data_IF_201391998458
#
_entry.id   IF_201391998458
#
_cell.length_a   1.000
_cell.length_b   1.000
_cell.length_c   1.000
_cell.angle_alpha   90.00
_cell.angle_beta   90.00
_cell.angle_gamma   90.00
#
_symmetry.space_group_name_H-M   'P 1'
#
loop_
_entity.id
_entity.type
_entity.pdbx_description
1 polymer ?
#
# COMPACT_ATOMS: atom_id res chain seq x y z
N UNK A 1 14.70 1.71 0.09
CA UNK A 1 14.57 0.80 -1.26
C UNK A 1 13.15 0.36 -0.60
N UNK A 2 12.10 0.76 -1.63
CA UNK A 2 11.11 -0.17 -1.25
C UNK A 2 11.04 -1.34 -1.65
N UNK A 3 11.26 -2.34 -1.04
CA UNK A 3 11.13 -3.89 -0.94
C UNK A 3 10.08 -4.56 -1.64
N UNK A 4 10.50 -4.69 -3.77
CA UNK A 4 9.85 -4.75 -4.28
C UNK A 4 10.01 -5.97 -4.77
N UNK A 5 11.28 -7.06 -4.58
CA UNK A 5 11.54 -8.19 -5.12
C UNK A 5 10.78 -9.28 -4.08
N UNK A 6 11.07 -9.42 -2.14
CA UNK A 6 10.10 -10.20 -1.75
C UNK A 6 8.64 -10.62 -2.32
N UNK A 7 8.20 -9.40 -2.20
CA UNK A 7 6.37 -9.27 -1.75
C UNK A 7 6.36 -9.81 -3.80
N UNK A 8 6.70 -8.97 -4.95
CA UNK A 8 6.50 -9.59 -6.32
C UNK A 8 6.91 -11.14 -6.30
N UNK A 9 7.72 -12.33 -5.61
CA UNK A 9 8.25 -13.41 -5.47
C UNK A 9 6.87 -14.05 -4.74
N UNK A 10 6.58 -13.23 -3.93
CA UNK A 10 5.51 -14.25 -2.63
C UNK A 10 4.31 -14.50 -3.76
N UNK A 11 3.67 -13.00 -4.11
CA UNK A 11 2.87 -12.94 -5.16
C UNK A 11 2.12 -13.70 -6.19
N UNK A 12 3.11 -13.77 -6.98
CA UNK A 12 3.86 -14.97 -8.11
C UNK A 12 3.55 -16.20 -7.77
N UNK A 13 4.21 -16.53 -6.60
CA UNK A 13 3.72 -18.33 -5.97
C UNK A 13 2.59 -18.30 -5.84
N UNK A 14 2.17 -17.49 -5.09
CA UNK A 14 0.37 -17.19 -4.77
C UNK A 14 -0.56 -17.47 -5.82
N UNK A 15 0.01 -17.13 -6.77
CA UNK A 15 -0.50 -17.09 -8.12
C UNK A 15 -0.13 -18.36 -8.90
N UNK A 16 0.95 -18.84 -8.61
CA UNK A 16 1.01 -19.99 -9.32
C UNK A 16 0.44 -21.67 -8.40
N UNK A 17 0.62 -21.49 -7.25
CA UNK A 17 -0.51 -22.15 -6.36
C UNK A 17 -1.87 -21.73 -6.37
N UNK A 18 -2.54 -20.94 -6.66
CA UNK A 18 -3.59 -20.52 -7.23
C UNK A 18 -3.91 -21.81 -8.58
N UNK A 19 -3.33 -21.34 -9.49
CA UNK A 19 -3.63 -21.96 -10.96
C UNK A 19 -3.43 -23.72 -10.73
N UNK A 20 -2.22 -24.01 -10.18
CA UNK A 20 -1.90 -25.30 -9.84
C UNK A 20 -2.69 -26.03 -9.32
N UNK A 21 -3.65 -25.57 -8.12
CA UNK A 21 -4.96 -26.01 -7.72
C UNK A 21 -6.08 -26.83 -7.46
N UNK A 22 -6.23 -28.11 -7.97
CA UNK A 22 -7.49 -28.84 -8.06
C UNK A 22 -8.18 -28.15 -7.13
N UNK A 23 -8.40 -27.94 -6.01
CA UNK A 23 -8.88 -27.52 -5.25
C UNK A 23 -10.10 -26.26 -4.99
N UNK A 24 -11.13 -25.91 -5.03
CA UNK A 24 -11.90 -24.81 -4.89
C UNK A 24 -11.55 -23.98 -3.61
N UNK A 25 -11.43 -24.66 -2.55
CA UNK A 25 -11.10 -24.54 -1.35
C UNK A 25 -10.06 -23.54 -1.41
N UNK A 26 -8.99 -24.48 -1.48
CA UNK A 26 -7.29 -23.72 -1.93
C UNK A 26 -7.38 -22.66 -2.43
N UNK A 27 -8.11 -22.55 -3.53
CA UNK A 27 -7.88 -21.21 -4.40
C UNK A 27 -8.03 -20.40 -3.81
N UNK A 28 -9.63 -20.24 -2.79
CA UNK A 28 -9.65 -19.48 -1.80
C UNK A 28 -8.93 -18.92 -0.97
N UNK A 29 -7.87 -19.77 -0.22
CA UNK A 29 -6.78 -19.46 0.31
C UNK A 29 -5.88 -18.65 -0.13
N UNK A 30 -5.17 -19.06 -1.00
CA UNK A 30 -4.25 -18.16 -1.75
C UNK A 30 -4.64 -17.42 -2.18
N UNK A 31 -5.74 -17.02 -3.09
CA UNK A 31 -6.97 -15.27 -3.20
C UNK A 31 -6.14 -14.86 -1.69
N UNK A 32 -7.28 -14.92 -0.79
CA UNK A 32 -7.21 -14.23 0.34
C UNK A 32 -5.30 -13.72 1.05
N UNK A 33 -4.66 -14.70 0.43
CA UNK A 33 -3.40 -14.75 1.07
C UNK A 33 -2.54 -13.55 0.61
N UNK A 34 -2.71 -13.69 -0.73
CA UNK A 34 -2.21 -12.61 -1.42
C UNK A 34 -2.51 -11.09 -1.17
N UNK A 35 -3.92 -11.14 -0.73
CA UNK A 35 -4.63 -10.28 -0.47
C UNK A 35 -3.85 -9.73 0.72
N UNK A 36 -4.01 -9.99 1.29
CA UNK A 36 -3.39 -10.22 2.92
C UNK A 36 -2.28 -9.88 2.99
N UNK A 37 -0.92 -10.23 2.32
CA UNK A 37 0.04 -9.89 1.93
C UNK A 37 0.52 -8.51 1.54
N UNK A 38 -0.04 -8.77 0.27
CA UNK A 38 -0.04 -6.79 -0.39
C UNK A 38 -0.60 -5.63 0.76
N UNK A 39 -1.64 -6.12 1.29
CA UNK A 39 -1.94 -5.11 2.18
C UNK A 39 -0.96 -4.87 3.10
N UNK A 40 -0.37 -5.82 3.95
CA UNK A 40 0.68 -5.49 5.34
C UNK A 40 1.68 -4.35 4.27
N UNK A 41 2.03 -5.06 3.22
CA UNK A 41 3.01 -4.81 2.10
C UNK A 41 2.88 -3.44 1.84
N UNK A 42 1.80 -2.76 1.86
CA UNK A 42 1.93 -1.53 1.64
C UNK A 42 1.25 -0.30 2.46
N UNK A 43 0.71 -0.88 3.68
CA UNK A 43 0.71 -0.12 4.89
C UNK A 43 2.19 -0.06 5.38
N UNK A 44 3.15 -1.33 5.65
CA UNK A 44 4.52 -0.80 5.76
C UNK A 44 5.64 -0.22 5.04
N UNK A 45 5.43 0.22 3.63
CA UNK A 45 5.91 0.98 2.74
C UNK A 45 5.47 2.71 2.90
N UNK A 46 4.30 2.55 3.71
CA UNK A 46 3.80 3.87 3.36
C UNK A 46 4.13 5.09 4.45
N UNK A 47 4.43 4.05 5.48
CA UNK A 47 4.83 4.35 6.77
C UNK A 47 6.26 4.63 6.35
N UNK A 48 7.20 3.42 5.69
CA UNK A 48 9.01 3.67 5.64
C UNK A 48 9.12 5.05 4.81
N UNK A 49 8.00 5.21 3.88
CA UNK A 49 8.46 6.32 2.89
C UNK A 49 8.16 7.53 3.65
N UNK A 50 7.25 7.49 4.76
CA UNK A 50 7.07 8.87 5.51
C UNK A 50 8.01 9.16 6.77
N UNK A 51 8.02 8.47 7.10
CA UNK A 51 9.46 7.98 8.44
C UNK A 51 11.20 8.60 7.48
N UNK A 52 11.31 7.91 6.21
CA UNK A 52 12.25 8.46 5.85
C UNK A 52 12.39 9.74 5.11
N UNK A 53 10.88 10.27 4.65
CA UNK A 53 10.84 11.65 4.27
C UNK A 53 11.13 12.96 6.14
N UNK A 54 10.52 12.16 7.00
CA UNK A 54 11.08 12.73 7.91
C UNK A 54 12.43 12.62 8.84
N UNK A 55 12.97 11.96 8.17
CA UNK A 55 14.53 11.25 9.07
C UNK A 55 15.55 12.58 8.11
N UNK A 56 14.80 12.69 6.95
CA UNK A 56 15.27 13.87 6.14
C UNK A 56 15.32 15.26 6.36
N UNK A 57 13.98 15.79 6.61
CA UNK A 57 13.25 16.97 6.63
C UNK A 57 13.46 17.35 8.12
N UNK A 58 13.97 16.79 9.37
CA UNK A 58 13.80 16.76 10.32
C UNK A 58 15.39 16.86 10.96
N UNK A 59 15.49 17.88 11.62
CA UNK A 59 17.10 17.66 12.12
C UNK A 59 17.27 16.82 13.66
N UNK A 60 16.10 17.65 14.46
CA UNK A 60 15.58 17.33 16.10
C UNK A 60 15.44 15.59 16.18
N UNK A 61 16.33 15.09 16.90
CA UNK A 61 16.11 13.82 17.11
C UNK A 61 14.69 13.21 17.92
N UNK A 62 14.10 14.09 18.69
CA UNK A 62 13.23 14.36 19.16
C UNK A 62 11.66 14.08 18.50
N UNK A 63 11.58 15.10 17.65
CA UNK A 63 10.88 15.15 16.26
C UNK A 63 10.63 14.07 15.14
N UNK A 64 11.90 13.62 15.14
CA UNK A 64 11.77 12.38 14.26
C UNK A 64 11.19 10.86 14.98
N UNK A 65 11.64 11.13 16.54
CA UNK A 65 10.57 9.77 17.39
C UNK A 65 9.31 10.46 17.63
N UNK A 66 8.94 11.61 18.00
CA UNK A 66 7.51 12.14 17.77
C UNK A 66 6.80 11.54 16.33
N UNK A 67 7.29 11.96 15.07
CA UNK A 67 6.68 11.23 13.94
C UNK A 67 6.21 9.87 14.23
N UNK A 68 7.29 9.29 14.86
CA UNK A 68 7.51 7.93 14.26
C UNK A 68 6.72 7.27 15.37
N UNK A 69 6.13 7.23 16.65
CA UNK A 69 5.83 7.25 17.39
C UNK A 69 4.50 7.68 18.08
N UNK A 70 3.70 8.71 17.35
CA UNK A 70 2.97 9.60 17.38
C UNK A 70 1.83 9.96 16.46
N UNK A 71 2.75 9.36 15.13
CA UNK A 71 2.13 9.82 13.42
C UNK A 71 1.96 8.65 13.10
N UNK A 72 2.80 7.82 13.00
CA UNK A 72 3.17 6.75 11.74
C UNK A 72 2.53 5.28 12.45
N UNK A 73 3.00 5.44 13.94
CA UNK A 73 2.53 3.82 14.91
C UNK A 73 1.14 3.56 14.97
N UNK A 74 0.78 5.31 15.28
CA UNK A 74 -1.27 4.75 15.55
C UNK A 74 -2.12 5.10 14.27
N UNK A 75 -1.50 5.16 13.03
CA UNK A 75 -2.24 4.98 11.67
C UNK A 75 -2.43 3.41 11.52
N UNK A 76 -3.45 3.09 11.22
CA UNK A 76 -3.67 1.73 10.84
C UNK A 76 -4.42 1.67 9.80
N UNK A 77 -4.05 1.45 8.61
CA UNK A 77 -4.39 1.26 7.39
C UNK A 77 -3.46 2.05 6.08
N UNK A 78 -4.27 1.36 4.51
CA UNK A 78 -3.27 2.29 3.70
C UNK A 78 -4.27 3.24 2.87
N UNK A 79 -5.42 3.36 3.47
CA UNK A 79 -6.26 4.27 2.34
C UNK A 79 -5.48 5.61 2.51
N UNK A 80 -5.66 6.54 0.50
CA UNK A 80 -4.63 7.54 0.20
C UNK A 80 -5.03 8.66 1.79
N UNK A 81 -6.49 9.20 1.50
CA UNK A 81 -7.00 10.04 2.19
C UNK A 81 -6.34 10.34 3.87
N UNK A 82 -7.03 9.25 4.25
CA UNK A 82 -6.91 8.39 5.78
C UNK A 82 -6.04 8.53 6.89
N UNK A 83 -4.66 8.19 5.53
CA UNK A 83 -3.60 7.63 6.48
C UNK A 83 -2.52 7.94 5.45
N UNK A 84 -2.22 7.89 4.32
CA UNK A 84 -0.63 8.11 3.69
C UNK A 84 -0.53 9.71 3.90
N UNK A 85 -1.98 10.46 2.97
CA UNK A 85 -1.92 11.90 2.55
C UNK A 85 -1.73 12.55 3.86
N UNK A 86 -2.72 12.10 5.03
CA UNK A 86 -2.66 12.88 6.47
C UNK A 86 -1.21 12.42 7.48
N UNK A 87 -0.39 11.46 6.98
CA UNK A 87 0.90 11.18 7.84
C UNK A 87 2.01 12.32 6.93
N UNK A 88 1.50 12.61 5.44
CA UNK A 88 2.78 13.33 4.53
C UNK A 88 2.18 14.98 4.82
N UNK A 89 1.05 15.49 5.08
CA UNK A 89 0.69 16.74 5.27
C UNK A 89 1.38 17.45 6.81
N UNK A 90 1.38 15.80 7.83
CA UNK A 90 2.05 16.77 9.41
C UNK A 90 3.39 16.61 9.21
N UNK A 91 3.99 15.42 8.22
CA UNK A 91 5.52 15.65 7.92
C UNK A 91 5.82 17.26 7.03
N UNK A 92 5.67 17.29 5.73
CA UNK A 92 5.59 18.45 4.82
C UNK A 92 4.63 19.64 5.03
N UNK A 93 4.07 19.37 5.25
CA UNK A 93 2.30 20.69 5.58
C UNK A 93 1.76 20.38 4.02
N UNK A 94 0.67 21.14 3.96
CA UNK A 94 -0.20 21.06 3.49
C UNK A 94 -0.02 21.48 1.88
N UNK A 95 0.91 22.70 1.90
CA UNK A 95 1.93 22.99 0.48
C UNK A 95 2.26 22.35 -0.46
N UNK A 96 2.85 21.84 0.70
CA UNK A 96 4.34 20.48 0.08
C UNK A 96 3.36 19.54 -0.56
N UNK A 97 2.47 19.22 0.11
CA UNK A 97 1.66 18.13 -0.49
C UNK A 97 0.81 18.23 -1.27
N UNK A 98 0.39 19.08 -2.06
CA UNK A 98 -0.29 20.03 -2.96
C UNK A 98 0.51 20.40 -3.89
N UNK A 99 1.56 20.62 -3.69
CA UNK A 99 2.86 20.79 -5.11
C UNK A 99 3.15 19.33 -5.40
N UNK A 100 3.45 18.49 -4.17
CA UNK A 100 3.74 16.78 -4.73
C UNK A 100 2.56 16.37 -5.87
N UNK A 101 1.08 16.40 -4.98
CA UNK A 101 -0.43 16.15 -5.75
C UNK A 101 -0.03 16.69 -7.50
N UNK A 102 0.17 17.87 -7.66
CA UNK A 102 0.04 18.55 -8.85
C UNK A 102 1.34 17.91 -9.98
N UNK A 103 2.05 17.89 -8.90
CA UNK A 103 4.13 17.15 -9.93
C UNK A 103 3.76 15.75 -10.49
N UNK A 104 3.20 15.30 -9.67
CA UNK A 104 3.05 13.26 -9.79
C UNK A 104 2.47 13.04 -11.34
N UNK A 105 2.50 11.86 -12.23
CA UNK A 105 2.09 11.34 -13.32
C UNK A 105 0.46 11.51 -12.94
N UNK A 106 -0.03 12.09 -13.36
CA UNK A 106 -2.25 11.88 -12.94
C UNK A 106 -2.24 10.63 -13.24
N UNK A 107 -2.01 10.14 -14.75
CA UNK A 107 -2.30 8.95 -15.02
C UNK A 107 -2.13 7.47 -13.61
N UNK A 108 -0.66 7.84 -13.12
CA UNK A 108 -0.14 6.97 -12.50
C UNK A 108 -0.44 7.32 -10.97
N UNK A 109 -1.02 8.54 -10.28
CA UNK A 109 -1.76 8.75 -9.37
C UNK A 109 -3.03 8.06 -9.75
N UNK A 110 -4.08 8.46 -10.14
CA UNK A 110 -5.50 7.92 -10.87
C UNK A 110 -5.35 6.15 -10.24
N UNK A 111 -4.63 5.39 -11.00
CA UNK A 111 -4.22 4.46 -11.16
C UNK A 111 -3.82 4.16 -9.40
N UNK A 112 -2.80 4.52 -8.86
CA UNK A 112 -2.70 4.33 -7.21
C UNK A 112 -3.98 4.27 -6.29
N UNK A 113 -4.74 5.48 -6.71
CA UNK A 113 -5.57 5.68 -5.81
C UNK A 113 -6.93 4.67 -5.77
N UNK A 114 -7.14 4.30 -7.42
CA UNK A 114 -8.07 3.14 -7.73
C UNK A 114 -7.55 1.90 -7.10
N UNK A 115 -6.33 1.70 -7.37
CA UNK A 115 -5.55 0.13 -6.69
C UNK A 115 -6.14 -0.06 -4.85
N UNK A 116 -5.74 1.28 -3.90
CA UNK A 116 -5.92 1.39 -3.05
C UNK A 116 -6.86 1.29 -2.39
N UNK A 117 -8.39 1.84 -3.25
CA UNK A 117 -9.53 2.03 -2.77
C UNK A 117 -10.42 0.28 -3.53
N UNK A 118 -9.81 -0.16 -4.48
CA UNK A 118 -10.08 -1.89 -4.82
C UNK A 118 -9.68 -2.57 -3.56
N UNK A 119 -8.31 -2.57 -3.23
CA UNK A 119 -8.09 -3.48 -1.68
C UNK A 119 -8.68 -3.28 -1.08
N UNK A 120 -8.68 -1.58 -0.39
CA UNK A 120 -9.22 -1.91 0.71
C UNK A 120 -10.99 -2.29 0.79
N UNK A 121 -11.48 -2.57 -0.66
CA UNK A 121 -13.11 -2.66 -0.79
C UNK A 121 -12.99 -4.35 -0.12
N UNK A 122 -12.08 -4.99 -1.05
CA UNK A 122 -11.54 -6.32 -1.09
C UNK A 122 -11.42 -6.97 -0.06
N UNK A 123 -10.27 -6.38 0.37
CA UNK A 123 -9.86 -7.27 2.27
C UNK A 123 -11.26 -6.73 3.30
N UNK A 124 -11.79 -5.43 3.06
CA UNK A 124 -13.08 -5.80 3.89
C UNK A 124 -14.25 -5.94 3.54
N UNK A 125 -14.73 -6.50 2.80
CA UNK A 125 -15.34 -7.84 2.50
C UNK A 125 -14.46 -9.07 2.68
N UNK A 126 -13.89 -9.49 2.66
CA UNK A 126 -13.04 -10.55 3.02
C UNK A 126 -12.95 -10.64 4.25
N UNK A 127 -12.47 -9.73 4.95
CA UNK A 127 -12.52 -10.07 6.92
C UNK A 127 -14.11 -9.84 7.29
N UNK A 128 -14.97 -9.41 6.52
CA UNK A 128 -16.41 -9.48 7.61
C UNK A 128 -16.97 -11.18 7.07
N UNK A 129 -16.63 -11.77 5.97
CA UNK A 129 -17.18 -12.76 5.11
C UNK A 129 -16.44 -14.18 5.65
N UNK A 130 -16.72 -15.25 6.54
CA UNK A 130 -16.28 -16.56 6.14
C UNK A 130 -16.39 -17.35 5.15
N UNK A 131 -15.46 -17.96 4.64
CA UNK A 131 -15.75 -19.20 3.91
C UNK A 131 -16.65 -20.21 4.45
N UNK A 132 -17.42 -20.03 3.61
CA UNK A 132 -19.20 -20.90 4.01
C UNK A 132 -19.96 -20.92 2.89
N UNK A 133 -19.85 -22.21 2.07
CA UNK A 133 -20.42 -22.28 0.60
C UNK A 133 -19.26 -22.89 -0.53
N UNK A 134 -19.82 -23.28 -1.27
CA UNK A 134 -19.18 -23.65 -2.79
C UNK A 134 -19.48 -22.87 -3.64
N UNK A 135 -19.95 -22.04 -4.01
CA UNK A 135 -20.36 -20.81 -4.95
C UNK A 135 -19.42 -19.32 -4.84
N UNK A 136 -18.85 -19.34 -3.83
CA UNK A 136 -18.08 -18.17 -3.52
C UNK A 136 -16.58 -17.64 -4.19
N UNK A 137 -16.95 -16.42 -4.98
CA UNK A 137 -15.50 -16.16 -5.85
C UNK A 137 -15.07 -14.81 -5.31
N UNK A 138 -13.75 -14.76 -5.08
CA UNK A 138 -12.44 -14.08 -4.55
C UNK A 138 -12.13 -13.91 -5.58
N UNK A 139 -10.90 -12.34 -5.64
CA UNK A 139 -10.87 -12.17 -6.79
C UNK A 139 -9.25 -13.30 -6.90
N UNK A 140 -8.59 -13.70 -8.08
CA UNK A 140 -7.55 -14.04 -7.97
C UNK A 140 -6.50 -13.56 -7.83
N UNK A 141 -5.54 -14.25 -7.40
CA UNK A 141 -4.14 -13.56 -7.19
C UNK A 141 -3.37 -12.68 -8.05
N UNK A 142 -3.57 -12.80 -9.94
CA UNK A 142 -3.70 -11.93 -10.61
C UNK A 142 -4.17 -10.80 -10.72
N UNK A 143 -5.14 -10.44 -9.78
CA UNK A 143 -5.99 -9.17 -9.33
C UNK A 143 -5.01 -8.63 -8.76
N UNK A 144 -4.58 -9.37 -7.94
CA UNK A 144 -3.77 -8.54 -6.90
C UNK A 144 -2.36 -8.19 -7.06
N UNK A 145 -1.87 -8.86 -8.10
CA UNK A 145 -0.79 -8.49 -8.55
C UNK A 145 -0.90 -7.48 -9.90
N UNK A 146 -1.85 -7.11 -10.27
CA UNK A 146 -2.12 -6.12 -11.30
C UNK A 146 -2.19 -4.53 -10.21
N UNK A 147 -3.08 -4.95 -8.94
CA UNK A 147 -3.02 -3.77 -8.05
C UNK A 147 -1.73 -3.18 -7.38
N UNK A 148 -0.84 -4.34 -7.25
CA UNK A 148 0.28 -4.15 -6.94
C UNK A 148 1.75 -3.24 -8.22
N UNK A 149 1.35 -3.79 -8.97
CA UNK A 149 1.68 -2.84 -10.09
C UNK A 149 1.62 -1.18 -9.68
N UNK A 150 0.47 -0.75 -9.71
CA UNK A 150 -0.37 0.09 -9.60
C UNK A 150 0.20 0.77 -8.25
N UNK A 151 0.14 -0.02 -7.42
CA UNK A 151 0.41 0.30 -6.11
C UNK A 151 1.97 1.06 -6.11
N UNK A 152 2.83 -0.02 -6.76
CA UNK A 152 4.44 0.56 -6.32
C UNK A 152 5.04 1.30 -7.50
N UNK A 153 3.85 1.72 -8.47
CA UNK A 153 4.56 2.99 -9.27
C UNK A 153 4.16 4.38 -8.84
N UNK A 154 3.04 4.23 -8.23
CA UNK A 154 2.82 5.32 -7.36
C UNK A 154 3.29 5.59 -6.03
N UNK A 155 3.50 4.92 -5.14
CA UNK A 155 4.72 5.07 -4.08
C UNK A 155 6.04 5.50 -4.94
N UNK A 156 6.73 4.63 -6.07
CA UNK A 156 8.00 5.63 -6.07
C UNK A 156 7.56 6.70 -6.96
N UNK A 157 6.90 6.99 -7.47
CA UNK A 157 6.57 8.79 -7.77
C UNK A 157 6.05 9.68 -6.48
N UNK A 158 5.98 9.35 -5.80
CA UNK A 158 5.50 10.04 -4.63
C UNK A 158 7.04 10.05 -3.89
N UNK A 159 7.75 8.85 -3.77
CA UNK A 159 9.07 9.06 -2.89
C UNK A 159 10.37 10.05 -3.94
N UNK A 160 9.99 9.79 -4.96
CA UNK A 160 10.93 10.93 -5.92
C UNK A 160 10.55 12.09 -6.12
N UNK A 161 9.28 12.66 -5.73
CA UNK A 161 8.93 13.99 -5.17
C UNK A 161 8.83 14.89 -3.95
N UNK A 162 8.75 13.28 -3.09
CA UNK A 162 9.46 13.58 -1.39
C UNK A 162 10.64 14.29 -1.80
N UNK A 163 11.62 13.37 -2.39
CA UNK A 163 13.17 13.78 -2.78
C UNK A 163 13.25 14.98 -2.88
N UNK A 164 13.04 15.46 -3.93
CA UNK A 164 12.73 16.50 -4.66
C UNK A 164 12.84 17.74 -4.30
N UNK A 165 11.91 17.67 -3.11
CA UNK A 165 11.24 18.77 -2.09
C UNK A 165 12.66 19.32 -1.79
N UNK A 166 12.99 20.47 -1.60
CA UNK A 166 13.86 21.74 -1.20
C UNK A 166 13.05 22.03 0.50
N UNK A 167 13.27 21.04 1.53
CA UNK A 167 12.81 21.92 2.50
C UNK A 167 13.72 22.19 3.90
#
# INVERSE_FOLDING_TARGET
>A
MIARSYIESNLRQLDKLYNSSGSQKMKLYYSKLAMLELCGWIEETMDDVVIKCANRVLKVQPNKKYIADKVVRPTYGFEYEKHFRRMLVFVVGLMSVEKIEKNVDQVKYARFISALGSLKAARNKEAHTHLKGVTRTVDAPSVTMRNFIHVYEGLVEYQAKLKDLRL
#
